data_IF_938346322976
#
_entry.id   IF_938346322976
#
_cell.length_a   1.000
_cell.length_b   1.000
_cell.length_c   1.000
_cell.angle_alpha   90.00
_cell.angle_beta   90.00
_cell.angle_gamma   90.00
#
_symmetry.space_group_name_H-M   'P 1'
#
loop_
_entity.id
_entity.type
_entity.pdbx_description
1 polymer ?
#
# COMPACT_ATOMS: atom_id res chain seq x y z
N UNK A 1 15.86 0.79 16.99
CA UNK A 1 17.10 0.58 16.45
C UNK A 1 17.63 0.61 14.90
N UNK A 2 16.72 -0.11 13.77
CA UNK A 2 17.27 -0.85 12.77
C UNK A 2 17.48 0.85 11.57
N UNK A 3 16.49 1.74 12.54
CA UNK A 3 16.52 3.49 11.71
C UNK A 3 18.05 3.79 11.70
N UNK A 4 18.29 3.99 13.22
CA UNK A 4 19.29 4.34 13.54
C UNK A 4 20.46 3.83 12.63
N UNK A 5 20.74 2.66 12.95
CA UNK A 5 21.97 1.93 12.17
C UNK A 5 21.56 2.14 10.42
N UNK A 6 21.03 1.83 9.86
CA UNK A 6 20.51 2.56 8.12
C UNK A 6 21.13 4.02 7.97
N UNK A 7 20.75 4.97 9.02
CA UNK A 7 21.66 5.90 9.25
C UNK A 7 23.70 6.35 9.09
N UNK A 8 23.40 5.22 10.12
CA UNK A 8 24.94 4.95 10.72
C UNK A 8 25.61 4.38 9.28
N UNK A 9 24.93 3.79 8.44
CA UNK A 9 25.61 3.03 7.08
C UNK A 9 25.58 4.02 5.86
N UNK A 10 24.81 5.50 5.84
CA UNK A 10 24.50 6.23 4.71
C UNK A 10 25.86 7.19 4.88
N UNK A 11 26.84 7.70 3.37
CA UNK A 11 27.19 8.54 3.20
C UNK A 11 26.30 10.30 3.74
N UNK A 12 27.00 10.86 3.88
CA UNK A 12 26.45 12.46 3.86
C UNK A 12 25.56 12.48 2.15
N UNK A 13 24.27 13.23 2.68
CA UNK A 13 23.29 13.03 1.37
C UNK A 13 22.86 11.90 0.87
N UNK A 14 23.63 10.74 1.39
CA UNK A 14 22.67 9.30 1.44
C UNK A 14 21.18 9.27 1.81
N UNK A 15 20.43 8.69 0.78
CA UNK A 15 19.01 8.99 1.68
C UNK A 15 18.38 7.58 1.80
N UNK A 16 17.81 7.91 2.86
CA UNK A 16 16.93 6.69 3.34
C UNK A 16 15.56 6.88 2.58
N UNK A 17 15.22 5.85 1.95
CA UNK A 17 13.47 5.53 1.42
C UNK A 17 13.21 4.30 1.82
N UNK A 18 11.80 4.42 2.61
CA UNK A 18 10.76 3.44 3.16
C UNK A 18 9.48 3.72 2.36
N UNK A 19 9.08 2.27 1.89
CA UNK A 19 7.97 2.08 1.35
C UNK A 19 7.35 0.85 2.55
N UNK A 20 5.92 1.48 2.85
CA UNK A 20 4.99 0.57 3.63
C UNK A 20 3.78 0.88 3.49
N UNK A 21 3.10 -0.35 4.45
CA UNK A 21 1.82 -0.46 4.18
C UNK A 21 0.90 -0.19 5.61
N UNK A 22 0.12 0.71 5.49
CA UNK A 22 -0.69 1.10 6.65
C UNK A 22 -1.97 1.10 6.85
N UNK A 23 -2.16 -0.59 6.99
CA UNK A 23 -3.43 -1.03 6.79
C UNK A 23 -4.36 -0.76 8.00
N UNK A 24 -3.86 0.39 8.86
CA UNK A 24 -4.83 0.76 10.12
C UNK A 24 -5.67 2.08 9.82
N UNK A 25 -5.26 2.52 7.95
CA UNK A 25 -5.52 3.74 7.33
C UNK A 25 -6.55 3.60 6.46
N UNK A 26 -6.96 2.10 5.97
CA UNK A 26 -8.00 1.47 5.01
C UNK A 26 -9.71 1.86 6.25
N UNK A 27 -10.53 2.09 5.37
CA UNK A 27 -11.81 2.41 6.02
C UNK A 27 -12.66 1.60 4.85
N UNK A 28 -14.03 1.60 5.64
CA UNK A 28 -14.54 0.32 4.70
C UNK A 28 -15.57 0.68 3.51
N UNK A 29 -15.48 2.21 3.25
CA UNK A 29 -15.39 2.94 1.99
C UNK A 29 -14.39 2.56 0.99
N UNK A 30 -13.44 2.99 1.35
CA UNK A 30 -11.96 2.00 0.45
C UNK A 30 -11.98 0.49 0.14
N UNK A 31 -12.19 -0.39 1.22
CA UNK A 31 -12.51 -1.86 1.10
C UNK A 31 -13.52 -2.01 -0.07
N UNK A 32 -14.59 -1.18 0.22
CA UNK A 32 -16.10 -1.38 -1.23
C UNK A 32 -15.23 -1.56 -2.27
N UNK A 33 -14.98 -0.36 -2.23
CA UNK A 33 -14.24 0.14 -3.70
C UNK A 33 -12.86 -0.92 -4.10
N UNK A 34 -12.33 -1.46 -3.47
CA UNK A 34 -11.50 -2.80 -3.46
C UNK A 34 -11.85 -3.33 -4.11
N UNK A 35 -12.85 -3.69 -3.19
CA UNK A 35 -13.86 -5.35 -3.81
C UNK A 35 -14.69 -4.85 -5.08
N UNK A 36 -15.22 -4.16 -5.37
CA UNK A 36 -15.86 -3.28 -7.12
C UNK A 36 -14.92 -3.87 -7.75
N UNK A 37 -13.35 -2.92 -7.76
CA UNK A 37 -12.35 -3.09 -8.47
C UNK A 37 -11.84 -4.37 -8.74
N UNK A 38 -12.15 -5.40 -7.80
CA UNK A 38 -11.76 -6.96 -8.39
C UNK A 38 -12.95 -7.53 -9.09
N UNK A 39 -13.96 -7.10 -8.44
CA UNK A 39 -15.41 -7.79 -9.07
C UNK A 39 -15.41 -7.91 -10.74
N UNK A 40 -14.87 -6.61 -10.68
CA UNK A 40 -15.06 -5.67 -12.02
C UNK A 40 -13.71 -6.73 -13.18
N UNK A 41 -12.35 -6.79 -12.63
CA UNK A 41 -11.95 -7.70 -12.98
C UNK A 41 -11.79 -8.92 -13.89
N UNK A 42 -12.77 -10.01 -12.44
CA UNK A 42 -12.96 -11.18 -12.62
C UNK A 42 -14.05 -11.36 -13.50
N UNK A 43 -15.05 -9.89 -13.55
CA UNK A 43 -16.36 -10.29 -14.45
C UNK A 43 -16.06 -10.20 -15.65
N UNK A 44 -14.12 -9.80 -16.09
CA UNK A 44 -13.49 -9.51 -17.65
C UNK A 44 -12.72 -11.07 -17.54
N UNK A 45 -12.71 -11.82 -16.64
CA UNK A 45 -11.91 -12.92 -16.55
C UNK A 45 -10.11 -12.62 -16.82
N UNK A 46 -9.71 -11.50 -15.87
CA UNK A 46 -8.53 -11.12 -15.77
C UNK A 46 -7.66 -11.62 -14.56
N UNK A 47 -8.61 -11.91 -13.68
CA UNK A 47 -8.37 -12.75 -12.26
C UNK A 47 -7.72 -13.87 -12.20
N UNK A 48 -6.76 -14.47 -11.86
CA UNK A 48 -6.72 -15.88 -11.17
C UNK A 48 -8.02 -16.88 -10.62
N UNK A 49 -8.79 -17.51 -11.12
CA UNK A 49 -10.18 -18.02 -9.87
C UNK A 49 -8.68 -18.59 -8.71
N UNK A 50 -9.08 -18.51 -7.49
CA UNK A 50 -8.84 -19.40 -6.31
C UNK A 50 -7.50 -18.15 -5.67
N UNK A 51 -8.01 -17.03 -5.55
CA UNK A 51 -7.11 -16.20 -4.52
C UNK A 51 -8.43 -16.31 -3.44
N UNK A 52 -7.95 -17.14 -2.44
CA UNK A 52 -8.89 -17.02 -0.88
C UNK A 52 -9.18 -15.44 -0.30
N UNK A 53 -8.11 -14.40 -0.60
CA UNK A 53 -8.03 -13.25 0.09
C UNK A 53 -8.50 -12.73 -1.05
N UNK A 54 -8.63 -12.58 -2.02
CA UNK A 54 -9.37 -11.25 -3.31
C UNK A 54 -10.79 -11.81 -3.09
N UNK A 55 -11.41 -12.97 -2.90
CA UNK A 55 -12.53 -13.54 -3.00
C UNK A 55 -13.17 -13.22 -1.69
N UNK A 56 -12.52 -13.40 -0.36
CA UNK A 56 -12.74 -12.83 0.62
C UNK A 56 -13.36 -11.08 0.59
N UNK A 57 -12.50 -10.68 -0.31
CA UNK A 57 -12.63 -9.03 -0.07
C UNK A 57 -13.76 -8.48 -0.83
N UNK A 58 -13.95 -9.38 -2.29
CA UNK A 58 -15.16 -9.16 -3.03
C UNK A 58 -16.86 -9.60 -2.57
N UNK A 59 -16.58 -10.56 -1.71
CA UNK A 59 -17.86 -11.15 -0.85
C UNK A 59 -18.06 -10.05 0.14
N UNK A 60 -16.98 -9.18 0.33
CA UNK A 60 -17.31 -8.42 1.88
C UNK A 60 -17.40 -9.17 2.77
N UNK A 61 -16.24 -10.40 3.15
CA UNK A 61 -16.68 -11.53 4.41
C UNK A 61 -14.96 -10.94 4.79
N UNK A 62 -13.92 -10.11 4.29
CA UNK A 62 -12.76 -8.91 4.76
C UNK A 62 -13.47 -8.15 5.26
N UNK A 63 -14.43 -8.21 6.50
CA UNK A 63 -14.60 -6.99 7.11
C UNK A 63 -13.28 -6.20 7.24
N UNK A 64 -13.45 -4.54 7.86
CA UNK A 64 -12.60 -4.07 8.02
C UNK A 64 -11.88 -4.30 9.31
N UNK A 65 -12.27 -5.11 10.38
CA UNK A 65 -11.78 -5.82 11.64
C UNK A 65 -10.63 -6.55 11.02
N UNK A 66 -11.29 -7.75 10.57
CA UNK A 66 -10.21 -8.64 9.47
C UNK A 66 -9.02 -8.41 8.99
N UNK A 67 -9.57 -7.63 7.99
CA UNK A 67 -8.62 -6.89 7.24
C UNK A 67 -7.20 -5.81 7.97
N UNK A 68 -7.42 -5.38 9.32
CA UNK A 68 -6.37 -5.40 10.40
C UNK A 68 -5.60 -5.67 10.88
N UNK A 69 -6.37 -6.85 11.28
CA UNK A 69 -5.88 -7.98 12.15
C UNK A 69 -5.24 -8.74 11.54
N UNK A 70 -5.64 -9.53 10.31
CA UNK A 70 -4.89 -10.14 9.72
C UNK A 70 -3.80 -9.80 9.27
N UNK A 71 -3.42 -8.37 8.98
CA UNK A 71 -2.18 -7.78 8.66
C UNK A 71 -1.34 -6.79 9.99
N UNK A 72 -1.71 -6.68 10.71
CA UNK A 72 -1.22 -5.41 12.05
C UNK A 72 -0.76 -5.91 13.27
N UNK A 73 -1.24 -7.22 13.37
CA UNK A 73 -0.94 -7.33 15.15
C UNK A 73 -0.02 -7.27 15.71
N UNK A 74 1.78 -7.45 14.76
CA UNK A 74 2.54 -7.51 15.74
C UNK A 74 3.22 -6.37 14.85
N UNK A 75 3.24 -5.64 13.96
CA UNK A 75 3.70 -4.29 13.06
C UNK A 75 3.76 -3.35 13.47
N UNK A 76 4.57 -2.66 13.55
CA UNK A 76 4.65 -1.12 13.49
C UNK A 76 3.81 -0.32 12.84
N UNK A 77 3.01 0.68 13.23
CA UNK A 77 2.21 1.46 12.53
C UNK A 77 3.00 2.10 11.44
N UNK A 78 2.30 2.89 10.41
CA UNK A 78 3.41 4.06 9.87
C UNK A 78 3.23 5.04 10.49
N UNK A 79 2.83 5.45 11.19
CA UNK A 79 2.84 6.40 12.54
C UNK A 79 4.19 6.00 13.07
N UNK A 80 4.27 5.33 13.86
CA UNK A 80 5.22 4.84 14.56
C UNK A 80 7.03 4.71 13.54
N UNK A 81 6.34 4.17 12.45
CA UNK A 81 7.80 4.40 11.65
C UNK A 81 7.92 5.78 11.09
N UNK A 82 7.41 6.78 10.57
CA UNK A 82 7.80 7.98 10.73
C UNK A 82 8.13 8.40 11.78
N UNK A 83 8.01 8.45 13.00
CA UNK A 83 8.41 9.40 14.13
C UNK A 83 9.99 8.96 14.11
N UNK A 84 9.84 7.61 14.47
CA UNK A 84 11.57 7.21 14.43
C UNK A 84 12.08 7.34 13.73
N UNK A 85 12.17 7.18 12.14
CA UNK A 85 12.59 7.52 11.09
C UNK A 85 13.18 9.15 11.10
N UNK A 86 12.01 10.04 11.77
CA UNK A 86 12.17 11.67 11.95
C UNK A 86 13.19 11.80 13.30
N UNK A 87 13.29 10.51 13.82
CA UNK A 87 13.99 10.98 15.34
C UNK A 87 15.58 10.63 15.07
N UNK A 88 15.80 10.52 13.93
CA UNK A 88 17.04 9.66 13.35
C UNK A 88 17.51 10.58 12.27
N UNK A 89 17.04 11.30 11.44
CA UNK A 89 17.33 12.12 10.25
C UNK A 89 16.73 13.18 10.26
N UNK A 90 15.79 13.90 11.40
CA UNK A 90 14.95 14.95 11.26
C UNK A 90 14.01 15.17 10.19
N UNK A 91 14.39 15.53 8.65
CA UNK A 91 13.47 15.89 8.19
C UNK A 91 13.24 14.82 6.81
N UNK A 92 12.06 14.15 7.03
CA UNK A 92 11.70 13.77 6.27
C UNK A 92 10.23 13.75 5.76
N UNK A 93 10.10 13.28 4.11
CA UNK A 93 8.97 13.84 3.50
C UNK A 93 8.14 12.48 3.60
N UNK A 94 6.73 12.45 3.79
CA UNK A 94 5.44 11.60 4.03
C UNK A 94 5.36 11.54 2.73
N UNK A 95 5.06 10.83 1.81
CA UNK A 95 3.98 10.75 0.62
C UNK A 95 2.85 9.72 0.60
N UNK A 96 1.56 10.07 0.20
CA UNK A 96 0.52 8.81 0.74
C UNK A 96 0.51 8.34 -0.99
N UNK A 97 0.54 6.59 -1.19
CA UNK A 97 0.82 6.52 -2.48
C UNK A 97 0.12 5.09 -2.77
N UNK A 98 -0.34 4.76 -3.93
CA UNK A 98 -1.35 3.85 -4.23
C UNK A 98 -0.99 2.20 -4.41
N UNK A 99 -1.16 1.49 -3.45
CA UNK A 99 -0.78 -0.18 -3.32
C UNK A 99 -1.95 -1.19 -3.11
N UNK A 100 -2.99 -0.54 -3.47
CA UNK A 100 -4.45 -1.59 -3.24
C UNK A 100 -4.31 -2.26 -5.22
N UNK A 101 -3.92 -1.61 -6.03
CA UNK A 101 -2.88 -2.15 -7.50
C UNK A 101 -1.94 -3.51 -7.09
N UNK A 102 -1.27 -3.92 -6.38
CA UNK A 102 -0.23 -4.35 -5.75
C UNK A 102 -0.88 -5.79 -5.82
N UNK A 103 -2.29 -5.92 -5.17
CA UNK A 103 -2.85 -6.99 -4.60
C UNK A 103 -3.20 -8.01 -5.99
N UNK A 104 -3.75 -7.09 -6.92
CA UNK A 104 -4.20 -7.21 -7.90
C UNK A 104 -3.05 -7.67 -9.05
N UNK A 105 -1.67 -7.09 -8.79
CA UNK A 105 -0.46 -7.27 -9.50
C UNK A 105 -0.23 -9.41 -9.66
N UNK A 106 -0.21 -9.60 -8.36
CA UNK A 106 -0.04 -11.32 -8.56
C UNK A 106 -1.07 -11.97 -8.72
N UNK A 107 -2.63 -11.45 -8.68
CA UNK A 107 -3.59 -12.00 -8.90
C UNK A 107 -4.02 -11.87 -10.90
N UNK A 108 -3.85 -11.34 -11.20
CA UNK A 108 -4.32 -10.88 -12.90
C UNK A 108 -3.33 -12.04 -13.66
N UNK A 109 -4.48 -12.64 -14.41
CA UNK A 109 -3.71 -13.59 -15.21
C UNK A 109 -2.16 -13.26 -16.01
N UNK A 110 -1.31 -13.93 -16.60
CA UNK A 110 -0.57 -13.92 -17.74
C UNK A 110 -1.17 -13.18 -18.95
N UNK A 111 -1.00 -12.12 -19.84
CA UNK A 111 -2.02 -11.45 -20.42
C UNK A 111 -0.73 -10.43 -21.49
N UNK A 112 -1.18 -10.39 -22.67
CA UNK A 112 -0.28 -9.26 -23.18
C UNK A 112 -0.19 -7.75 -22.71
N UNK A 113 -2.05 -7.51 -22.27
CA UNK A 113 -1.70 -6.24 -21.69
C UNK A 113 -1.67 -6.03 -19.96
N UNK A 114 -1.50 -7.14 -19.30
CA UNK A 114 -1.34 -7.27 -17.79
C UNK A 114 -0.56 -5.54 -17.40
N UNK A 115 0.43 -5.23 -18.20
CA UNK A 115 1.07 -3.85 -17.36
C UNK A 115 0.34 -3.04 -18.00
N UNK A 116 -0.44 -2.98 -18.78
CA UNK A 116 -1.42 -1.68 -19.36
C UNK A 116 -2.42 -1.64 -17.72
N UNK A 117 -3.27 -2.86 -17.85
CA UNK A 117 -3.70 -3.05 -16.66
C UNK A 117 -3.40 -2.08 -15.35
N UNK A 118 -2.58 -2.72 -14.78
CA UNK A 118 -1.98 -2.68 -13.96
C UNK A 118 -1.15 -1.16 -13.39
N UNK A 119 -0.91 -0.13 -14.42
CA UNK A 119 -0.48 1.30 -14.89
C UNK A 119 -2.16 1.90 -14.86
N UNK A 120 -2.78 1.18 -15.66
CA UNK A 120 -4.81 2.05 -15.19
C UNK A 120 -5.01 1.92 -14.03
N UNK A 121 -5.08 0.91 -13.34
CA UNK A 121 -5.18 0.11 -12.02
C UNK A 121 -4.55 1.34 -11.02
N UNK A 122 -3.54 1.63 -11.06
CA UNK A 122 -2.62 2.61 -10.31
C UNK A 122 -2.87 4.08 -10.50
N UNK A 123 -3.34 4.27 -11.54
CA UNK A 123 -3.55 5.52 -12.26
C UNK A 123 -4.71 5.84 -11.47
N UNK A 124 -5.96 5.16 -11.78
CA UNK A 124 -7.39 5.44 -10.91
C UNK A 124 -7.10 5.40 -9.34
N UNK A 125 -6.56 4.44 -8.69
CA UNK A 125 -6.08 4.91 -7.45
C UNK A 125 -5.56 6.07 -6.88
N UNK A 126 -4.55 6.28 -7.64
CA UNK A 126 -3.94 8.01 -7.51
C UNK A 126 -4.77 8.68 -7.20
N UNK A 127 -5.33 9.02 -8.78
CA UNK A 127 -6.44 9.93 -8.66
C UNK A 127 -7.64 10.04 -7.57
N UNK A 128 -8.13 8.48 -7.59
CA UNK A 128 -9.40 8.47 -6.46
C UNK A 128 -8.71 9.02 -4.64
N UNK A 129 -7.79 8.41 -4.59
CA UNK A 129 -6.76 8.89 -3.34
C UNK A 129 -6.38 10.41 -3.33
N UNK A 130 -5.72 10.96 -4.29
CA UNK A 130 -5.82 12.54 -4.68
C UNK A 130 -7.20 13.67 -4.26
N UNK A 131 -8.60 12.83 -4.84
CA UNK A 131 -9.30 13.71 -4.43
C UNK A 131 -10.12 12.83 -3.31
N UNK A 132 -9.76 12.38 -2.53
CA UNK A 132 -10.00 11.99 -1.40
C UNK A 132 -11.17 11.16 -0.90
N UNK A 133 -11.31 10.36 -2.42
CA UNK A 133 -12.79 9.42 -2.38
C UNK A 133 -12.10 8.07 -1.39
N UNK A 134 -10.78 7.32 -1.39
CA UNK A 134 -10.30 6.29 -1.04
C UNK A 134 -9.22 6.73 0.04
N UNK A 135 -8.87 5.86 1.26
CA UNK A 135 -7.71 6.41 1.56
C UNK A 135 -6.55 5.22 1.13
N UNK A 136 -5.04 6.24 1.20
CA UNK A 136 -3.79 5.54 0.89
C UNK A 136 -3.45 4.62 1.25
N UNK A 137 -3.40 3.13 1.02
CA UNK A 137 -2.76 2.03 1.80
C UNK A 137 -1.36 2.42 1.51
N UNK A 138 -0.86 2.84 0.83
CA UNK A 138 0.92 2.95 0.70
C UNK A 138 1.55 4.41 2.02
N UNK A 139 2.59 3.92 1.99
CA UNK A 139 3.39 5.03 2.95
C UNK A 139 4.58 4.80 1.93
N UNK A 140 4.80 6.33 1.20
CA UNK A 140 6.62 6.43 1.35
C UNK A 140 7.47 7.54 1.93
N UNK A 141 8.24 6.89 3.00
CA UNK A 141 9.04 8.05 3.43
C UNK A 141 10.31 8.12 2.65
N UNK A 142 11.24 9.39 3.02
CA UNK A 142 12.09 9.49 2.41
C UNK A 142 12.76 10.75 3.31
N UNK A 143 13.84 10.05 3.54
CA UNK A 143 15.22 10.88 4.73
C UNK A 143 16.37 11.32 4.33
N UNK A 144 16.98 12.37 4.43
CA UNK A 144 18.54 12.04 4.22
C UNK A 144 19.70 12.41 4.84
N UNK A 145 20.52 11.86 4.97
CA UNK A 145 21.69 11.96 6.01
C UNK A 145 22.72 13.25 5.68
N UNK A 146 21.66 14.31 6.61
CA UNK A 146 23.09 15.63 7.05
C UNK A 146 24.16 15.88 7.39
N UNK A 147 24.33 14.92 8.05
CA UNK A 147 25.85 14.72 9.02
C UNK A 147 26.58 13.49 8.79
#
# INVERSE_FOLDING_TARGET
KAVQRAGDSLLVSGRLIVEDFAYEMADEKTLRWFGDAISRLDAADLLVKDDDFLNAVRHGTETLQAWRENHESDLHTATDIFAEIRRAFGAVKRDNVPYYFRYLARAIVPAADRDKILRDLAAEETELISNGTIRPLGRRFVAERSK
#
